data_IF_123698324595
#
_entry.id   IF_123698324595
#
_cell.length_a   1.000
_cell.length_b   1.000
_cell.length_c   1.000
_cell.angle_alpha   90.00
_cell.angle_beta   90.00
_cell.angle_gamma   90.00
#
_symmetry.space_group_name_H-M   'P 1'
#
loop_
_entity.id
_entity.type
_entity.pdbx_description
1 polymer ?
#
# COMPACT_ATOMS: atom_id res chain seq x y z
N UNK A 1 -9.24 11.52 10.69
CA UNK A 1 -10.46 11.02 11.60
C UNK A 1 -10.44 9.83 12.82
N UNK A 2 -10.92 9.85 13.81
CA UNK A 2 -10.80 8.50 14.88
C UNK A 2 -11.81 7.85 14.72
N UNK A 3 -11.55 6.84 14.83
CA UNK A 3 -12.65 5.23 15.25
C UNK A 3 -12.12 4.78 16.20
N UNK A 4 -13.97 5.22 16.96
CA UNK A 4 -13.89 4.27 18.25
C UNK A 4 -14.94 3.33 18.56
N UNK A 5 -13.96 2.00 19.06
CA UNK A 5 -14.35 1.11 19.14
C UNK A 5 -14.92 0.47 20.81
N UNK A 6 -15.99 0.81 20.97
CA UNK A 6 -16.73 0.80 22.07
C UNK A 6 -16.54 -1.06 22.88
N UNK A 7 -16.30 -2.12 22.02
CA UNK A 7 -16.57 -3.32 22.41
C UNK A 7 -14.99 -3.91 22.92
N UNK A 8 -15.26 -4.51 24.12
CA UNK A 8 -13.84 -4.66 25.24
C UNK A 8 -13.32 -5.63 24.35
N UNK A 9 -14.00 -6.64 24.14
CA UNK A 9 -13.59 -7.80 23.22
C UNK A 9 -12.19 -7.67 22.25
N UNK A 10 -12.96 -6.77 20.78
CA UNK A 10 -12.44 -6.11 19.92
C UNK A 10 -11.10 -5.23 20.57
N UNK A 11 -11.13 -4.68 21.82
CA UNK A 11 -10.09 -3.96 22.17
C UNK A 11 -9.08 -4.82 22.58
N UNK A 12 -9.15 -5.55 23.35
CA UNK A 12 -8.15 -7.09 23.57
C UNK A 12 -7.91 -7.47 22.68
N UNK A 13 -8.19 -8.05 21.33
CA UNK A 13 -8.11 -8.77 20.25
C UNK A 13 -6.73 -7.42 19.27
N UNK A 14 -7.31 -6.86 19.40
CA UNK A 14 -6.54 -5.03 18.47
C UNK A 14 -5.13 -5.10 19.86
N UNK A 15 -5.10 -5.16 20.88
CA UNK A 15 -4.07 -4.77 21.95
C UNK A 15 -2.90 -5.93 21.70
N UNK A 16 -3.41 -7.48 21.83
CA UNK A 16 -2.88 -8.11 21.80
C UNK A 16 -2.54 -8.65 20.37
N UNK A 17 -2.70 -8.05 19.13
CA UNK A 17 -2.05 -8.21 17.57
C UNK A 17 -1.19 -6.91 17.81
N UNK A 18 -1.61 -6.13 18.53
CA UNK A 18 -0.13 -4.85 18.61
C UNK A 18 0.78 -5.39 19.21
N UNK A 19 0.66 -5.65 20.36
CA UNK A 19 2.04 -6.41 21.08
C UNK A 19 2.52 -7.48 20.46
N UNK A 20 2.05 -8.63 19.63
CA UNK A 20 2.37 -9.25 19.09
C UNK A 20 3.60 -8.90 17.84
N UNK A 21 3.12 -7.56 17.29
CA UNK A 21 3.71 -7.23 15.99
C UNK A 21 4.59 -6.01 16.19
N UNK A 22 4.57 -5.90 17.07
CA UNK A 22 5.49 -4.32 17.57
C UNK A 22 4.83 -3.17 17.15
N UNK A 23 3.73 -3.25 16.23
CA UNK A 23 2.98 -2.05 15.77
C UNK A 23 2.12 -0.97 16.91
N UNK A 24 1.64 0.23 16.47
CA UNK A 24 0.33 0.74 17.20
C UNK A 24 -0.72 0.33 16.92
N UNK A 25 -1.70 0.22 17.49
CA UNK A 25 -2.89 0.01 17.81
C UNK A 25 -3.66 0.18 16.41
N UNK A 26 -3.48 1.49 15.99
CA UNK A 26 -3.95 2.26 14.96
C UNK A 26 -3.29 1.53 13.10
N UNK A 27 -2.27 0.97 13.39
CA UNK A 27 -1.41 0.55 12.30
C UNK A 27 -1.80 -1.13 12.15
N UNK A 28 -1.79 -1.56 13.00
CA UNK A 28 -2.60 -3.05 13.03
C UNK A 28 -4.05 -3.27 12.68
N UNK A 29 -4.86 -1.87 12.76
CA UNK A 29 -6.49 -2.31 12.52
C UNK A 29 -6.49 -1.82 10.84
N UNK A 30 -5.38 -0.82 10.44
CA UNK A 30 -5.30 -0.49 9.41
C UNK A 30 -5.03 -1.55 8.22
N UNK A 31 -3.61 -2.53 8.77
CA UNK A 31 -3.44 -3.39 8.02
C UNK A 31 -4.28 -4.46 7.73
N UNK A 32 -4.88 -4.67 9.02
CA UNK A 32 -6.10 -5.81 9.05
C UNK A 32 -7.48 -5.50 8.45
N UNK A 33 -7.58 -4.34 8.42
CA UNK A 33 -8.50 -3.81 7.46
C UNK A 33 -8.52 -3.94 5.86
N UNK A 34 -7.18 -3.49 5.64
CA UNK A 34 -6.69 -3.13 4.14
C UNK A 34 -6.60 -4.55 3.42
N UNK A 35 -6.00 -5.47 4.22
CA UNK A 35 -5.50 -6.71 3.66
C UNK A 35 -6.97 -7.66 3.69
N UNK A 36 -8.13 -7.15 4.46
CA UNK A 36 -9.48 -7.69 4.49
C UNK A 36 -10.24 -7.35 3.26
N UNK A 37 -10.20 -5.82 2.68
CA UNK A 37 -10.47 -5.45 2.00
C UNK A 37 -10.13 -5.71 0.33
N UNK A 38 -8.54 -5.76 0.56
CA UNK A 38 -8.21 -6.64 -0.81
C UNK A 38 -8.43 -7.82 -0.99
N UNK A 39 -8.44 -8.79 -0.35
CA UNK A 39 -9.17 -10.09 -0.45
C UNK A 39 -10.66 -9.89 -0.96
N UNK A 40 -11.17 -9.50 -0.32
CA UNK A 40 -13.33 -9.48 -1.31
C UNK A 40 -12.89 -8.15 -2.11
N UNK A 41 -12.11 -7.25 -2.86
CA UNK A 41 -11.94 -6.88 -4.12
C UNK A 41 -11.44 -7.79 -4.59
N UNK A 42 -10.15 -8.70 -4.45
CA UNK A 42 -9.71 -10.10 -5.55
C UNK A 42 -10.98 -11.33 -5.67
N UNK A 43 -11.88 -11.18 -4.79
CA UNK A 43 -12.88 -12.53 -4.74
C UNK A 43 -13.94 -11.41 -5.66
N UNK A 44 -14.86 -10.09 -5.48
CA UNK A 44 -15.08 -9.20 -6.04
C UNK A 44 -14.76 -8.97 -7.55
N UNK A 45 -12.78 -8.97 -8.10
CA UNK A 45 -12.74 -8.66 -9.12
C UNK A 45 -13.24 -9.72 -9.99
N UNK A 46 -12.77 -11.07 -9.54
CA UNK A 46 -13.25 -12.20 -10.57
C UNK A 46 -14.69 -12.31 -11.29
N UNK A 47 -15.91 -11.10 -10.73
CA UNK A 47 -16.81 -10.83 -11.08
C UNK A 47 -17.09 -9.53 -11.71
N UNK A 48 -16.31 -8.76 -11.19
CA UNK A 48 -16.42 -7.17 -12.37
C UNK A 48 -15.22 -6.09 -11.25
N UNK A 49 -14.44 -5.77 -12.33
CA UNK A 49 -13.31 -5.26 -11.49
C UNK A 49 -14.32 -3.41 -11.33
N UNK A 50 -14.69 -2.99 -10.07
CA UNK A 50 -14.44 -1.37 -10.52
C UNK A 50 -13.40 -0.86 -11.14
N UNK A 51 -14.15 0.35 -12.22
CA UNK A 51 -12.97 1.31 -12.88
C UNK A 51 -12.28 1.96 -12.19
N UNK A 52 -12.91 2.18 -10.96
CA UNK A 52 -11.59 3.03 -10.12
C UNK A 52 -10.47 2.18 -9.57
N UNK A 53 -10.18 1.36 -9.71
CA UNK A 53 -8.71 0.46 -9.64
C UNK A 53 -8.09 0.18 -10.73
N UNK A 54 -8.88 -0.09 -11.75
CA UNK A 54 -8.13 -0.26 -13.29
C UNK A 54 -7.17 1.61 -13.15
N UNK A 55 -7.88 2.32 -12.88
CA UNK A 55 -7.42 3.88 -13.31
C UNK A 55 -6.28 3.85 -12.30
N UNK A 56 -6.21 3.37 -11.28
CA UNK A 56 -5.13 3.66 -10.16
C UNK A 56 -4.01 2.72 -10.20
N UNK A 57 -4.26 1.63 -10.73
CA UNK A 57 -3.48 0.78 -11.34
C UNK A 57 -2.47 1.03 -12.49
N UNK A 58 -3.45 1.71 -13.34
CA UNK A 58 -2.56 1.86 -14.83
C UNK A 58 -1.89 3.78 -14.59
N UNK A 59 -2.07 4.36 -13.79
CA UNK A 59 -1.60 5.49 -12.80
C UNK A 59 -0.65 5.37 -12.48
N UNK A 60 -0.29 3.97 -11.30
CA UNK A 60 0.58 3.60 -11.16
C UNK A 60 1.54 3.05 -11.69
N UNK A 61 1.30 2.25 -12.86
CA UNK A 61 1.98 1.30 -13.74
C UNK A 61 2.71 2.80 -14.65
N UNK A 62 2.06 3.64 -15.15
CA UNK A 62 2.77 4.80 -15.85
C UNK A 62 3.89 5.67 -14.85
N UNK A 63 3.70 5.88 -13.74
CA UNK A 63 4.49 6.42 -13.39
C UNK A 63 5.95 5.50 -12.52
N UNK A 64 5.65 4.31 -12.49
CA UNK A 64 6.74 3.02 -12.36
C UNK A 64 7.65 3.64 -13.29
N UNK A 65 6.84 2.97 -15.12
CA UNK A 65 7.49 2.96 -16.13
C UNK A 65 8.58 4.46 -16.56
N UNK A 66 7.67 5.60 -15.96
CA UNK A 66 8.72 6.87 -15.81
C UNK A 66 9.51 7.05 -14.96
N UNK A 67 9.48 6.59 -13.89
CA UNK A 67 10.91 6.18 -13.12
C UNK A 67 11.86 5.82 -13.60
N UNK A 68 11.66 4.48 -14.12
CA UNK A 68 12.86 3.73 -14.66
C UNK A 68 13.46 4.20 -16.09
N UNK A 69 12.42 4.72 -17.07
CA UNK A 69 13.05 5.60 -18.32
C UNK A 69 13.89 6.89 -17.23
N UNK A 70 13.67 7.22 -16.29
CA UNK A 70 14.34 8.69 -15.48
C UNK A 70 15.73 8.36 -15.50
N UNK A 71 15.89 7.12 -14.62
CA UNK A 71 16.80 6.26 -13.71
C UNK A 71 17.88 6.32 -15.22
N UNK A 72 17.34 5.25 -16.10
CA UNK A 72 18.31 5.22 -17.27
C UNK A 72 18.49 6.37 -17.74
N UNK A 73 18.20 7.32 -17.90
CA UNK A 73 18.51 8.78 -18.66
C UNK A 73 19.86 9.12 -17.75
N UNK A 74 19.42 8.86 -16.29
CA UNK A 74 20.59 9.72 -15.33
C UNK A 74 21.51 8.89 -15.31
N UNK A 75 21.18 7.89 -15.67
CA UNK A 75 22.97 7.18 -15.87
C UNK A 75 23.44 6.96 -17.18
N UNK A 76 23.10 7.38 -17.91
CA UNK A 76 23.57 7.72 -19.49
C UNK A 76 24.14 9.27 -19.07
N UNK A 77 24.17 10.54 -18.27
CA UNK A 77 23.98 11.62 -17.93
C UNK A 77 25.53 11.78 -17.14
N UNK A 78 25.41 11.10 -16.03
CA UNK A 78 26.20 10.57 -15.53
C UNK A 78 27.45 9.92 -14.74
N UNK A 79 28.47 9.93 -14.74
CA UNK A 79 29.62 8.83 -14.41
C UNK A 79 29.77 8.14 -13.12
N UNK A 80 30.48 7.36 -12.91
CA UNK A 80 30.42 6.66 -11.89
C UNK A 80 30.60 7.42 -10.23
N UNK A 81 30.81 8.21 -10.45
CA UNK A 81 31.58 9.40 -9.59
C UNK A 81 30.60 10.96 -9.34
N UNK A 82 29.30 10.47 -10.13
CA UNK A 82 28.23 10.98 -9.91
C UNK A 82 28.53 12.69 -10.86
N UNK A 83 29.43 12.89 -11.38
CA UNK A 83 30.18 13.86 -12.57
C UNK A 83 28.99 13.99 -13.55
N UNK A 84 28.77 14.63 -14.47
CA UNK A 84 28.43 15.09 -15.97
C UNK A 84 29.68 14.33 -16.73
N UNK A 85 29.28 13.47 -17.62
CA UNK A 85 29.55 13.07 -18.61
C UNK A 85 29.97 14.09 -19.39
#
# INVERSE_FOLDING_TARGET
MSLNIKDERTHALVRELAALTGQSQRSVVEDAVSRRLAEIKEEAGSSAMPRDTAIDLLLNSVWAFELEGLHDAEQDLYDESGLPR
#
